data_IF_528015654679
#
_entry.id   IF_528015654679
#
_cell.length_a   1.000
_cell.length_b   1.000
_cell.length_c   1.000
_cell.angle_alpha   90.00
_cell.angle_beta   90.00
_cell.angle_gamma   90.00
#
_symmetry.space_group_name_H-M   'P 1'
#
loop_
_entity.id
_entity.type
_entity.pdbx_description
1 polymer ?
2 non-polymer ?
3 non-polymer ?
4 non-polymer ?
5 non-polymer ?
6 water ?
#
# COMPACT_ATOMS: atom_id res chain seq x y z
N UNK A 5 -14.66 12.82 -5.49
CA UNK A 5 -13.56 12.11 -4.70
C UNK A 5 -12.23 12.89 -4.81
N UNK A 6 -11.55 13.05 -3.67
CA UNK A 6 -10.28 13.74 -3.61
C UNK A 6 -9.25 12.89 -2.84
N UNK A 7 -7.96 13.14 -3.12
CA UNK A 7 -6.87 12.41 -2.39
C UNK A 7 -6.91 12.67 -0.89
N UNK A 8 -7.28 13.88 -0.51
CA UNK A 8 -7.47 14.23 0.88
C UNK A 8 -8.49 13.37 1.57
N UNK A 9 -9.50 12.82 0.86
CA UNK A 9 -10.51 11.97 1.54
C UNK A 9 -9.85 10.64 2.07
N UNK A 10 -8.65 10.29 1.59
CA UNK A 10 -7.96 9.08 2.02
C UNK A 10 -7.12 9.35 3.27
N UNK A 11 -7.02 10.59 3.70
CA UNK A 11 -6.12 10.91 4.80
C UNK A 11 -6.58 10.29 6.13
N UNK A 12 -5.63 10.00 6.98
CA UNK A 12 -5.82 9.58 8.37
C UNK A 12 -5.19 8.28 8.65
N UNK A 13 -5.47 7.79 9.86
CA UNK A 13 -5.02 6.54 10.35
C UNK A 13 -6.10 5.48 10.13
N UNK A 14 -5.71 4.35 9.55
CA UNK A 14 -6.59 3.28 9.16
C UNK A 14 -6.06 1.97 9.70
N UNK A 15 -6.91 1.12 10.23
CA UNK A 15 -6.49 -0.13 10.83
C UNK A 15 -6.95 -1.32 9.96
N UNK A 16 -6.00 -2.23 9.70
CA UNK A 16 -6.33 -3.40 8.90
C UNK A 16 -7.38 -4.29 9.64
N UNK A 17 -8.45 -4.58 8.93
CA UNK A 17 -9.48 -5.45 9.46
C UNK A 17 -9.70 -6.71 8.64
N UNK A 18 -9.25 -6.78 7.37
CA UNK A 18 -9.44 -8.00 6.59
C UNK A 18 -8.35 -8.02 5.55
N UNK A 19 -7.82 -9.20 5.25
CA UNK A 19 -6.83 -9.37 4.17
C UNK A 19 -7.13 -10.69 3.45
N UNK A 20 -7.06 -10.63 2.12
CA UNK A 20 -7.17 -11.81 1.30
C UNK A 20 -6.11 -11.75 0.23
N UNK A 21 -5.44 -12.85 -0.03
CA UNK A 21 -4.43 -12.94 -1.10
C UNK A 21 -3.07 -12.41 -0.79
N UNK A 22 -2.84 -11.88 0.43
CA UNK A 22 -1.58 -11.20 0.70
C UNK A 22 -0.41 -12.16 0.69
N UNK A 23 -0.53 -13.35 1.24
CA UNK A 23 0.61 -14.31 1.20
C UNK A 23 0.90 -14.72 -0.27
N UNK A 24 -0.13 -14.92 -1.09
CA UNK A 24 0.09 -15.22 -2.47
C UNK A 24 0.79 -14.09 -3.22
N UNK A 25 0.41 -12.86 -2.92
CA UNK A 25 1.06 -11.70 -3.52
C UNK A 25 2.53 -11.63 -3.11
N UNK A 26 2.80 -11.84 -1.80
CA UNK A 26 4.18 -11.85 -1.37
C UNK A 26 4.99 -12.96 -2.02
N UNK A 27 4.36 -14.13 -2.19
CA UNK A 27 5.05 -15.20 -2.90
C UNK A 27 5.38 -14.87 -4.35
N UNK A 28 4.50 -14.15 -5.02
CA UNK A 28 4.76 -13.67 -6.40
C UNK A 28 5.89 -12.68 -6.43
N UNK A 29 5.96 -11.83 -5.42
CA UNK A 29 7.06 -10.93 -5.25
C UNK A 29 8.41 -11.72 -4.91
N UNK A 30 8.34 -13.02 -4.61
CA UNK A 30 9.51 -13.72 -4.15
C UNK A 30 10.01 -13.35 -2.75
N UNK A 31 9.12 -12.84 -1.90
CA UNK A 31 9.49 -12.51 -0.53
C UNK A 31 9.79 -13.83 0.18
N UNK A 32 10.86 -13.84 1.00
CA UNK A 32 11.27 -15.03 1.71
C UNK A 32 10.41 -15.27 2.93
N UNK A 33 10.60 -16.44 3.55
CA UNK A 33 9.68 -16.89 4.55
C UNK A 33 9.63 -16.00 5.81
N UNK A 34 10.78 -15.49 6.24
CA UNK A 34 10.76 -14.67 7.45
C UNK A 34 9.90 -13.44 7.21
N UNK A 35 10.12 -12.73 6.12
CA UNK A 35 9.23 -11.56 5.80
C UNK A 35 7.75 -12.02 5.60
N UNK A 36 7.49 -13.14 4.92
CA UNK A 36 6.08 -13.62 4.69
C UNK A 36 5.34 -14.01 5.97
N UNK A 37 6.08 -14.57 6.94
CA UNK A 37 5.41 -14.89 8.22
C UNK A 37 5.07 -13.63 8.94
N UNK A 38 5.97 -12.64 8.97
CA UNK A 38 5.61 -11.34 9.54
C UNK A 38 4.33 -10.77 8.87
N UNK A 39 4.27 -10.82 7.51
CA UNK A 39 3.09 -10.17 6.94
C UNK A 39 1.79 -10.88 7.05
N UNK A 40 1.77 -12.21 7.17
CA UNK A 40 0.55 -13.01 7.38
C UNK A 40 -0.12 -12.63 8.70
N UNK A 41 0.68 -12.18 9.65
CA UNK A 41 0.17 -12.00 11.02
C UNK A 41 0.18 -10.56 11.51
N UNK A 42 1.05 -9.67 11.01
CA UNK A 42 0.96 -8.24 11.38
C UNK A 42 -0.41 -7.69 11.02
N UNK A 43 -1.00 -6.86 11.91
CA UNK A 43 -2.22 -6.13 11.58
C UNK A 43 -1.81 -4.64 11.71
N UNK A 44 -1.31 -4.12 10.63
CA UNK A 44 -0.83 -2.74 10.71
C UNK A 44 -1.93 -1.70 10.64
N UNK A 45 -1.56 -0.52 11.09
CA UNK A 45 -2.24 0.68 10.73
C UNK A 45 -1.52 1.27 9.50
N UNK A 46 -2.28 1.96 8.67
CA UNK A 46 -1.79 2.72 7.54
C UNK A 46 -2.14 4.15 7.84
N UNK A 47 -1.17 5.06 7.73
CA UNK A 47 -1.37 6.50 7.94
C UNK A 47 -1.06 7.20 6.64
N UNK A 48 -2.05 7.82 6.08
CA UNK A 48 -1.95 8.52 4.81
C UNK A 48 -2.08 9.99 5.08
N UNK A 49 -1.11 10.76 4.60
CA UNK A 49 -1.15 12.22 4.69
C UNK A 49 -0.83 12.82 3.35
N UNK A 50 -1.50 13.92 3.01
CA UNK A 50 -1.29 14.56 1.66
C UNK A 50 -1.47 16.11 1.79
N UNK A 51 -0.41 16.84 1.41
CA UNK A 51 -0.27 18.33 1.50
C UNK A 51 -0.04 18.70 0.03
N UNK A 52 -1.17 18.99 -0.63
CA UNK A 52 -1.15 19.35 -2.03
C UNK A 52 -0.76 18.12 -2.87
N UNK A 53 0.42 18.15 -3.48
CA UNK A 53 0.89 17.07 -4.27
C UNK A 53 1.86 16.25 -3.46
N UNK A 54 2.17 16.60 -2.23
CA UNK A 54 3.03 15.75 -1.40
C UNK A 54 2.21 14.69 -0.73
N UNK A 55 2.63 13.45 -0.82
CA UNK A 55 1.99 12.31 -0.18
C UNK A 55 2.98 11.59 0.70
N UNK A 56 2.55 11.14 1.86
CA UNK A 56 3.28 10.20 2.70
C UNK A 56 2.34 9.06 3.05
N UNK A 57 2.87 7.84 3.01
CA UNK A 57 2.17 6.65 3.49
C UNK A 57 3.10 5.94 4.46
N UNK A 58 2.65 5.82 5.70
CA UNK A 58 3.36 5.12 6.78
C UNK A 58 2.54 3.90 7.17
N UNK A 59 3.20 2.74 7.29
CA UNK A 59 2.55 1.53 7.73
C UNK A 59 3.18 1.17 9.05
N UNK A 60 2.36 1.00 10.09
CA UNK A 60 2.90 0.82 11.44
C UNK A 60 2.33 -0.38 12.07
N UNK A 61 3.23 -1.17 12.59
CA UNK A 61 2.84 -2.24 13.47
C UNK A 61 4.03 -2.56 14.36
N UNK A 62 3.77 -3.22 15.47
CA UNK A 62 4.84 -3.60 16.36
C UNK A 62 5.91 -4.45 15.64
N UNK A 63 5.44 -5.35 14.74
CA UNK A 63 6.37 -6.11 13.97
C UNK A 63 7.26 -5.29 13.05
N UNK A 64 6.63 -4.43 12.26
CA UNK A 64 7.33 -3.71 11.18
C UNK A 64 6.64 -2.40 10.88
N UNK A 65 7.48 -1.40 10.73
CA UNK A 65 7.01 -0.06 10.28
C UNK A 65 7.76 0.35 9.03
N UNK A 66 7.07 0.90 8.04
CA UNK A 66 7.65 1.40 6.82
C UNK A 66 7.08 2.79 6.53
N UNK A 67 7.75 3.56 5.70
CA UNK A 67 7.21 4.86 5.33
C UNK A 67 7.85 5.29 4.04
N UNK A 68 7.08 5.85 3.12
CA UNK A 68 7.66 6.58 1.99
C UNK A 68 6.91 7.88 1.80
N UNK A 69 7.58 8.80 1.11
CA UNK A 69 7.03 10.08 0.76
C UNK A 69 7.30 10.33 -0.73
N UNK A 70 6.45 11.09 -1.36
CA UNK A 70 6.67 11.43 -2.78
C UNK A 70 5.81 12.65 -3.16
N UNK A 71 6.08 13.12 -4.36
CA UNK A 71 5.23 14.09 -5.04
C UNK A 71 4.41 13.34 -6.04
N UNK A 72 3.10 13.54 -6.00
CA UNK A 72 2.22 12.93 -6.98
C UNK A 72 2.69 13.21 -8.37
N UNK A 73 2.76 12.19 -9.18
CA UNK A 73 3.10 12.27 -10.58
C UNK A 73 4.57 12.14 -10.86
N UNK A 74 5.45 12.12 -9.87
CA UNK A 74 6.88 12.10 -10.05
C UNK A 74 7.42 10.72 -9.76
N UNK A 75 8.34 10.25 -10.58
CA UNK A 75 9.02 9.01 -10.34
C UNK A 75 10.02 9.13 -9.21
N UNK A 76 10.08 8.13 -8.36
CA UNK A 76 10.97 8.16 -7.23
C UNK A 76 11.44 6.76 -6.88
N UNK A 77 12.54 6.68 -6.11
CA UNK A 77 13.02 5.41 -5.58
C UNK A 77 12.34 5.06 -4.29
N UNK A 78 11.53 4.01 -4.31
CA UNK A 78 10.87 3.48 -3.14
C UNK A 78 11.58 2.25 -2.66
N UNK A 79 11.96 2.22 -1.38
CA UNK A 79 12.41 1.01 -0.77
C UNK A 79 11.18 0.36 -0.13
N UNK A 80 10.82 -0.84 -0.57
CA UNK A 80 9.63 -1.48 -0.15
C UNK A 80 9.87 -2.25 1.15
N UNK A 81 8.75 -2.74 1.75
CA UNK A 81 8.83 -3.46 3.01
C UNK A 81 9.76 -4.67 2.91
N UNK A 82 9.72 -5.35 1.79
CA UNK A 82 10.55 -6.52 1.52
C UNK A 82 11.92 -6.19 0.96
N UNK A 83 12.25 -4.91 0.81
CA UNK A 83 13.58 -4.49 0.48
C UNK A 83 13.85 -4.27 -0.98
N UNK A 84 12.86 -4.36 -1.86
CA UNK A 84 13.04 -3.93 -3.22
C UNK A 84 13.31 -2.45 -3.29
N UNK A 85 14.09 -2.03 -4.28
CA UNK A 85 14.20 -0.59 -4.63
C UNK A 85 13.55 -0.37 -5.98
N UNK A 86 12.35 0.12 -5.95
CA UNK A 86 11.55 0.27 -7.14
C UNK A 86 11.57 1.67 -7.64
N UNK A 87 11.29 1.84 -8.93
CA UNK A 87 10.86 3.14 -9.46
C UNK A 87 9.36 3.19 -9.35
N UNK A 88 8.87 4.08 -8.50
CA UNK A 88 7.47 4.19 -8.22
C UNK A 88 6.93 5.52 -8.67
N UNK A 89 5.66 5.55 -9.07
CA UNK A 89 4.90 6.75 -9.28
C UNK A 89 3.57 6.60 -8.61
N UNK A 90 3.09 7.62 -7.93
CA UNK A 90 1.78 7.66 -7.35
C UNK A 90 0.96 8.81 -7.98
N UNK A 91 -0.28 8.51 -8.32
CA UNK A 91 -1.19 9.52 -8.85
C UNK A 91 -2.55 9.31 -8.27
N UNK A 92 -3.33 10.38 -8.13
CA UNK A 92 -4.74 10.26 -7.75
C UNK A 92 -5.58 10.45 -9.03
N UNK A 93 -6.27 9.39 -9.44
CA UNK A 93 -6.83 9.31 -10.80
C UNK A 93 -8.13 8.57 -10.67
N UNK A 94 -9.17 9.08 -11.32
CA UNK A 94 -10.48 8.36 -11.34
C UNK A 94 -10.89 7.96 -9.92
N UNK A 95 -10.70 8.85 -8.93
CA UNK A 95 -11.18 8.61 -7.55
C UNK A 95 -10.37 7.53 -6.74
N UNK A 96 -9.14 7.21 -7.12
CA UNK A 96 -8.27 6.27 -6.41
C UNK A 96 -6.86 6.78 -6.44
N UNK A 97 -6.15 6.43 -5.38
CA UNK A 97 -4.69 6.59 -5.43
C UNK A 97 -4.13 5.36 -6.09
N UNK A 98 -3.38 5.56 -7.16
CA UNK A 98 -2.78 4.52 -7.91
C UNK A 98 -1.27 4.59 -7.82
N UNK A 99 -0.64 3.50 -7.41
CA UNK A 99 0.82 3.42 -7.21
C UNK A 99 1.34 2.34 -8.12
N UNK A 100 2.28 2.71 -8.98
CA UNK A 100 2.88 1.72 -9.87
C UNK A 100 4.34 1.61 -9.54
N UNK A 101 4.79 0.37 -9.31
CA UNK A 101 6.18 0.05 -9.01
C UNK A 101 6.78 -0.72 -10.14
N UNK A 102 7.98 -0.32 -10.57
CA UNK A 102 8.74 -1.04 -11.59
C UNK A 102 10.13 -1.33 -11.09
N UNK A 103 10.60 -2.54 -11.28
CA UNK A 103 11.95 -2.93 -10.85
C UNK A 103 12.36 -4.17 -11.62
N UNK A 104 13.58 -4.21 -12.10
CA UNK A 104 14.14 -5.45 -12.63
C UNK A 104 13.25 -6.05 -13.78
N UNK A 105 12.57 -5.20 -14.54
CA UNK A 105 11.68 -5.65 -15.63
C UNK A 105 10.31 -6.13 -15.20
N UNK A 106 10.03 -6.00 -13.91
CA UNK A 106 8.77 -6.42 -13.27
C UNK A 106 7.92 -5.17 -12.91
N UNK A 107 6.65 -5.37 -12.69
CA UNK A 107 5.75 -4.29 -12.29
C UNK A 107 4.67 -4.76 -11.39
N UNK A 108 4.24 -3.89 -10.51
CA UNK A 108 3.10 -4.15 -9.65
C UNK A 108 2.31 -2.86 -9.47
N UNK A 109 1.00 -3.00 -9.41
CA UNK A 109 0.07 -1.89 -9.14
C UNK A 109 -0.58 -2.07 -7.80
N UNK A 110 -0.66 -0.97 -7.05
CA UNK A 110 -1.35 -0.89 -5.76
C UNK A 110 -2.33 0.24 -5.86
N UNK A 111 -3.59 -0.01 -5.53
CA UNK A 111 -4.63 1.02 -5.52
C UNK A 111 -5.12 1.19 -4.10
N UNK A 112 -5.60 2.39 -3.76
CA UNK A 112 -6.19 2.70 -2.47
C UNK A 112 -7.39 3.61 -2.75
N UNK A 113 -8.54 3.19 -2.23
CA UNK A 113 -9.78 3.91 -2.51
C UNK A 113 -10.64 3.85 -1.26
N UNK A 114 -11.58 4.80 -1.23
CA UNK A 114 -12.58 4.88 -0.14
C UNK A 114 -13.85 4.19 -0.67
N UNK A 115 -14.36 3.20 0.05
CA UNK A 115 -15.61 2.54 -0.33
C UNK A 115 -16.40 2.32 0.95
N UNK A 116 -17.61 2.89 1.02
CA UNK A 116 -18.48 2.68 2.21
C UNK A 116 -17.75 3.06 3.51
N UNK A 117 -16.95 4.13 3.46
CA UNK A 117 -16.25 4.63 4.61
C UNK A 117 -15.00 3.82 4.96
N UNK A 118 -14.70 2.76 4.18
CA UNK A 118 -13.49 1.96 4.44
C UNK A 118 -12.44 2.24 3.41
N UNK A 119 -11.20 2.02 3.81
CA UNK A 119 -10.04 2.10 2.89
C UNK A 119 -9.83 0.72 2.32
N UNK A 120 -9.97 0.65 0.99
CA UNK A 120 -9.81 -0.62 0.28
C UNK A 120 -8.51 -0.54 -0.53
N UNK A 121 -7.56 -1.38 -0.13
CA UNK A 121 -6.20 -1.43 -0.71
C UNK A 121 -6.10 -2.71 -1.53
N UNK A 122 -5.78 -2.58 -2.80
CA UNK A 122 -5.69 -3.72 -3.69
C UNK A 122 -4.32 -3.73 -4.34
N UNK A 123 -3.76 -4.91 -4.51
CA UNK A 123 -2.41 -5.09 -5.07
C UNK A 123 -2.48 -6.13 -6.15
N UNK A 124 -1.61 -6.04 -7.14
CA UNK A 124 -1.50 -7.07 -8.14
C UNK A 124 -0.10 -7.12 -8.70
N UNK A 125 0.38 -8.33 -8.97
CA UNK A 125 1.57 -8.56 -9.78
C UNK A 125 1.27 -9.79 -10.62
N UNK A 126 1.35 -9.63 -11.96
CA UNK A 126 1.20 -10.80 -12.84
C UNK A 126 -0.10 -11.57 -12.57
N UNK A 127 -1.19 -10.83 -12.38
CA UNK A 127 -2.53 -11.36 -12.10
C UNK A 127 -2.68 -12.01 -10.75
N UNK A 128 -1.68 -11.96 -9.88
CA UNK A 128 -1.78 -12.44 -8.49
C UNK A 128 -2.22 -11.24 -7.66
N UNK A 129 -3.40 -11.34 -7.06
CA UNK A 129 -4.07 -10.24 -6.44
C UNK A 129 -4.20 -10.35 -4.93
N UNK A 130 -4.39 -9.21 -4.31
CA UNK A 130 -4.73 -9.15 -2.89
C UNK A 130 -5.61 -7.95 -2.63
N UNK A 131 -6.45 -8.09 -1.63
CA UNK A 131 -7.35 -7.05 -1.17
C UNK A 131 -7.22 -6.96 0.35
N UNK A 132 -6.99 -5.75 0.84
CA UNK A 132 -6.86 -5.43 2.26
C UNK A 132 -7.81 -4.28 2.59
N UNK A 133 -8.63 -4.49 3.61
CA UNK A 133 -9.66 -3.55 4.03
C UNK A 133 -9.25 -3.01 5.37
N UNK A 134 -9.32 -1.67 5.48
CA UNK A 134 -8.96 -0.95 6.66
C UNK A 134 -10.15 -0.03 7.11
N UNK A 135 -10.30 0.10 8.40
CA UNK A 135 -11.30 0.97 8.94
C UNK A 135 -10.66 2.16 9.60
N UNK A 136 -11.34 3.28 9.50
CA UNK A 136 -10.83 4.55 9.91
C UNK A 136 -10.84 4.50 11.37
N UNK A 137 -9.76 4.84 12.04
CA UNK A 137 -9.69 4.91 13.49
C UNK A 137 -9.11 6.24 13.96
N UNK A 138 -9.44 6.53 15.19
CA UNK A 138 -8.77 7.72 15.77
C UNK A 138 -7.23 7.57 16.06
#
# INVERSE_FOLDING_TARGET
GSHMATVQQLEGRWRLVDSKGFDEYMKELGVGIALRKMGAMAKPDCIITCDGKNLTIKTESTLKTTQFSCTLGEKFEETTADGRKTQTVCNFTDGALVQHQEWDGKESTITRKLKDGKLVVECVMNNVTCTRIYEKVE
#
